data_IF_760612154782
#
_entry.id   IF_760612154782
#
_cell.length_a   1.000
_cell.length_b   1.000
_cell.length_c   1.000
_cell.angle_alpha   90.00
_cell.angle_beta   90.00
_cell.angle_gamma   90.00
#
_symmetry.space_group_name_H-M   'P 1'
#
loop_
_entity.id
_entity.type
_entity.pdbx_description
1 polymer ?
#
# COMPACT_ATOMS: atom_id res chain seq x y z
N UNK A 1 2.71 17.76 4.12
CA UNK A 1 2.16 16.65 3.69
C UNK A 1 3.40 16.03 2.72
N UNK A 2 2.63 14.36 2.89
CA UNK A 2 3.93 13.71 1.75
C UNK A 2 3.76 14.13 0.70
N UNK A 3 4.60 14.24 0.00
CA UNK A 3 4.83 14.68 -1.45
C UNK A 3 5.15 13.15 -2.48
N UNK A 4 5.28 11.76 -1.76
CA UNK A 4 5.52 10.99 -2.74
C UNK A 4 4.91 9.47 -1.36
N UNK A 5 4.86 8.69 -1.65
CA UNK A 5 4.83 7.19 -1.17
C UNK A 5 5.78 6.78 -0.29
N UNK A 6 5.63 6.24 1.12
CA UNK A 6 6.73 5.91 2.18
C UNK A 6 6.33 4.37 2.05
N UNK A 7 7.40 3.69 2.22
CA UNK A 7 7.34 1.99 3.05
C UNK A 7 6.39 2.17 4.05
N UNK A 8 5.29 1.14 4.52
CA UNK A 8 4.67 1.11 5.38
C UNK A 8 3.22 2.35 5.68
N UNK A 9 3.64 3.07 4.44
CA UNK A 9 2.43 3.99 3.86
C UNK A 9 0.84 3.07 4.17
N UNK A 10 0.05 3.30 4.98
CA UNK A 10 -1.07 2.77 4.64
C UNK A 10 -2.20 3.71 4.00
N UNK A 11 -2.71 2.82 2.95
CA UNK A 11 -3.76 3.94 1.87
C UNK A 11 -4.70 2.99 2.09
N UNK A 12 -5.56 4.18 1.05
CA UNK A 12 -7.18 3.75 0.65
C UNK A 12 -7.41 4.22 -0.92
N UNK A 13 -8.22 4.00 -1.89
CA UNK A 13 -8.57 4.17 -3.10
C UNK A 13 -9.58 3.69 -3.23
N UNK A 14 -10.88 4.12 -3.58
CA UNK A 14 -11.86 3.85 -4.04
C UNK A 14 -12.78 2.83 -3.18
N UNK A 15 -12.40 2.83 -1.79
CA UNK A 15 -12.51 1.88 -0.82
C UNK A 15 -12.18 0.46 -0.31
N UNK A 16 -10.71 0.55 -1.35
CA UNK A 16 -9.96 -0.74 -1.11
C UNK A 16 -8.84 0.07 -0.15
N UNK A 17 -8.49 -0.69 0.42
CA UNK A 17 -7.29 -0.56 1.54
C UNK A 17 -5.97 -1.32 1.23
N UNK A 18 -4.66 -0.75 1.23
CA UNK A 18 -3.49 -1.20 0.95
C UNK A 18 -2.60 -0.57 1.83
N UNK A 19 -1.33 -1.26 1.73
CA UNK A 19 0.23 -0.87 2.60
C UNK A 19 1.01 -0.79 1.43
N UNK A 20 2.18 0.31 1.27
CA UNK A 20 3.30 0.79 0.54
C UNK A 20 4.22 -0.27 0.62
N UNK A 21 4.41 -1.64 0.29
CA UNK A 21 5.83 -2.25 0.04
C UNK A 21 6.88 -2.25 -0.53
N UNK A 22 7.91 -2.78 -0.09
CA UNK A 22 8.98 -2.52 -0.91
C UNK A 22 8.87 -3.98 -2.08
N UNK A 23 9.43 -3.24 -3.24
CA UNK A 23 10.32 -3.93 -4.33
C UNK A 23 11.90 -4.85 -3.51
N UNK A 24 11.88 -6.40 -4.02
CA UNK A 24 12.90 -6.86 -3.68
C UNK A 24 13.99 -6.62 -4.45
N UNK A 25 13.49 -5.47 -5.11
CA UNK A 25 14.73 -4.88 -6.09
C UNK A 25 15.07 -3.70 -5.58
N UNK A 26 16.34 -3.71 -5.27
CA UNK A 26 17.14 -3.14 -4.16
C UNK A 26 17.31 -1.98 -4.53
N UNK A 27 17.29 -1.70 -5.93
CA UNK A 27 17.76 -0.59 -7.26
C UNK A 27 17.62 1.22 -6.57
N UNK A 28 16.33 1.14 -6.59
CA UNK A 28 16.11 2.58 -6.07
C UNK A 28 14.87 2.97 -5.59
N UNK A 29 15.22 3.45 -4.50
CA UNK A 29 14.03 4.50 -3.61
C UNK A 29 12.58 4.83 -4.07
N UNK A 30 11.84 3.95 -5.16
CA UNK A 30 10.66 4.20 -5.70
C UNK A 30 9.55 3.22 -5.30
N UNK A 31 9.18 3.89 -3.73
CA UNK A 31 7.97 3.27 -3.38
C UNK A 31 7.12 3.71 -4.05
N UNK A 32 5.90 3.01 -3.62
CA UNK A 32 5.04 3.00 -4.37
C UNK A 32 4.16 1.29 -5.15
N UNK A 33 5.35 0.34 -4.60
CA UNK A 33 4.17 -0.78 -5.00
C UNK A 33 3.02 -0.89 -3.78
N UNK A 34 1.83 -0.74 -3.97
CA UNK A 34 0.75 -1.21 -2.89
C UNK A 34 0.19 -2.77 -2.63
N UNK A 35 0.58 -3.15 -1.67
CA UNK A 35 -0.09 -4.43 -1.17
C UNK A 35 -1.61 -4.17 -0.80
N UNK A 36 -2.42 -4.58 -1.49
CA UNK A 36 -3.99 -4.56 -0.86
C UNK A 36 -4.54 -5.26 -0.15
N UNK A 37 -5.59 -5.35 0.61
CA UNK A 37 -5.83 -5.88 1.97
C UNK A 37 -6.80 -6.76 1.32
N UNK A 38 -6.48 -8.05 0.40
CA UNK A 38 -7.11 -9.00 -0.12
C UNK A 38 -7.02 -10.27 0.45
N UNK A 39 -7.59 -11.13 0.18
CA UNK A 39 -7.44 -12.41 0.83
C UNK A 39 -6.41 -13.14 -0.27
N UNK A 40 -5.96 -12.54 -2.07
CA UNK A 40 -5.44 -13.11 -2.39
C UNK A 40 -4.20 -11.99 -2.48
N UNK A 41 -2.89 -13.49 -2.11
CA UNK A 41 -1.84 -13.05 -1.43
C UNK A 41 -1.13 -12.33 -2.82
N UNK A 42 -1.27 -12.29 -3.91
CA UNK A 42 -0.46 -11.52 -5.00
C UNK A 42 -1.11 -10.29 -5.28
N UNK A 43 -2.28 -9.83 -4.39
CA UNK A 43 -3.34 -8.43 -4.98
C UNK A 43 -2.33 -7.07 -4.87
N UNK A 44 -1.18 -7.07 -5.61
CA UNK A 44 -0.19 -5.93 -5.67
C UNK A 44 -0.87 -4.87 -7.07
N UNK A 45 0.01 -3.95 -6.71
CA UNK A 45 -0.16 -2.84 -8.07
C UNK A 45 0.97 -2.04 -7.76
N UNK A 46 1.54 -1.37 -9.10
CA UNK A 46 2.26 -0.86 -8.98
C UNK A 46 2.07 0.80 -9.26
N UNK A 47 2.27 1.78 -8.36
CA UNK A 47 2.12 3.25 -8.24
C UNK A 47 3.41 3.78 -7.65
N UNK A 48 4.20 3.40 -8.12
CA UNK A 48 5.88 4.09 -8.41
C UNK A 48 5.87 5.45 -8.98
N UNK A 49 6.09 6.85 -8.68
CA UNK A 49 5.75 7.99 -9.50
C UNK A 49 4.82 8.23 -9.26
N UNK A 50 3.74 8.25 -9.36
CA UNK A 50 2.28 8.30 -9.80
C UNK A 50 1.37 8.86 -8.39
N UNK A 51 2.02 8.80 -7.20
CA UNK A 51 1.99 9.50 -5.82
C UNK A 51 0.83 10.67 -6.33
N UNK A 52 1.03 11.86 -7.37
CA UNK A 52 0.44 12.93 -7.54
C UNK A 52 -1.25 12.14 -8.42
N UNK A 53 -1.14 11.54 -9.14
CA UNK A 53 -2.89 10.91 -9.33
C UNK A 53 -3.06 9.87 -8.79
N UNK A 54 -2.35 9.56 -8.11
CA UNK A 54 -3.01 8.34 -6.83
C UNK A 54 -4.15 9.21 -5.79
N UNK A 55 -3.44 10.13 -5.74
CA UNK A 55 -4.32 11.81 -5.04
C UNK A 55 -5.52 12.35 -5.59
N UNK A 56 -5.44 12.87 -7.30
CA UNK A 56 -6.24 13.04 -7.86
C UNK A 56 -7.39 12.11 -7.88
N UNK A 57 -6.87 10.73 -8.26
CA UNK A 57 -8.07 9.86 -7.95
C UNK A 57 -8.70 9.63 -6.44
N UNK A 58 -8.52 10.51 -5.02
CA UNK A 58 -9.22 9.89 -4.25
C UNK A 58 -8.27 9.56 -3.44
N UNK A 59 -7.39 9.08 -3.64
CA UNK A 59 -6.50 8.29 -2.84
C UNK A 59 -5.74 8.77 -1.54
N UNK A 60 -6.28 8.27 -0.50
CA UNK A 60 -5.89 8.71 0.87
C UNK A 60 -4.84 8.19 1.85
N UNK A 61 -3.92 8.70 2.64
CA UNK A 61 -3.00 8.05 3.67
C UNK A 61 -4.03 8.10 4.58
N UNK A 62 -4.12 6.46 5.16
CA UNK A 62 -4.62 6.18 6.61
C UNK A 62 -4.06 6.45 7.78
N UNK A 63 -5.02 6.72 8.73
CA UNK A 63 -3.96 6.95 10.33
C UNK A 63 -3.42 5.21 10.70
N UNK A 64 -2.24 5.37 11.36
CA UNK A 64 -1.39 4.47 11.55
C UNK A 64 -2.64 2.44 12.51
N UNK A 65 -3.80 3.14 12.86
CA UNK A 65 -4.44 2.57 14.20
C UNK A 65 -5.53 1.72 12.88
N UNK A 66 -5.51 2.27 11.72
CA UNK A 66 -6.12 1.47 10.65
C UNK A 66 -5.33 -0.26 10.82
N UNK A 67 -6.53 -1.45 11.12
CA UNK A 67 -5.71 -2.67 11.06
C UNK A 67 -6.74 -3.18 9.76
N UNK A 68 -5.80 -4.01 8.81
CA UNK A 68 -6.27 -4.32 7.81
C UNK A 68 -6.88 -6.36 7.79
N UNK A 69 -7.78 -6.50 7.47
CA UNK A 69 -8.49 -7.92 7.42
C UNK A 69 -7.59 -9.02 7.57
N UNK A 70 -7.28 -9.31 6.13
CA UNK A 70 -6.40 -10.08 5.09
C UNK A 70 -4.39 -9.88 4.96
N UNK A 71 -3.83 -8.49 5.40
CA UNK A 71 -2.77 -8.51 5.77
C UNK A 71 -2.09 -7.89 7.02
N UNK A 72 -0.92 -8.27 6.85
CA UNK A 72 -0.04 -7.40 7.74
C UNK A 72 0.48 -6.39 7.74
N UNK A 73 0.68 -5.82 8.60
CA UNK A 73 1.49 -3.99 8.53
C UNK A 73 3.14 -4.18 7.55
N UNK A 74 3.47 -5.42 7.32
CA UNK A 74 4.52 -5.14 6.56
C UNK A 74 4.42 -6.18 5.02
N UNK A 75 3.04 -6.03 5.25
CA UNK A 75 2.25 -6.09 3.76
C UNK A 75 2.26 -8.02 3.48
N UNK A 76 2.79 -9.07 4.68
CA UNK A 76 2.86 -10.23 4.26
C UNK A 76 1.18 -10.85 4.88
N UNK A 77 0.40 -12.31 4.21
CA UNK A 77 -0.71 -12.07 4.80
C UNK A 77 -0.99 -12.80 6.05
N UNK A 78 -1.74 -12.71 6.63
CA UNK A 78 -2.45 -13.10 8.06
C UNK A 78 -2.57 -14.29 7.70
N UNK A 79 -2.16 -15.27 8.42
CA UNK A 79 -2.79 -16.99 8.56
C UNK A 79 -3.89 -16.66 8.95
N UNK A 80 -4.79 -17.97 7.36
CA UNK A 80 -6.16 -17.94 7.96
C UNK A 80 -6.32 -18.96 9.13
N UNK A 81 -7.09 -19.04 10.26
CA UNK A 81 -6.94 -19.66 11.60
C UNK A 81 -7.75 -21.25 10.97
#
# INVERSE_FOLDING_TARGET
>A
MATDFHLGMKVSLSGEYGIVITSNLEEFNQYGIIRWDTEKENDIEDWRGMFGTFKEMGGKMLTGNYEFKFINDDGSSKASL
#
